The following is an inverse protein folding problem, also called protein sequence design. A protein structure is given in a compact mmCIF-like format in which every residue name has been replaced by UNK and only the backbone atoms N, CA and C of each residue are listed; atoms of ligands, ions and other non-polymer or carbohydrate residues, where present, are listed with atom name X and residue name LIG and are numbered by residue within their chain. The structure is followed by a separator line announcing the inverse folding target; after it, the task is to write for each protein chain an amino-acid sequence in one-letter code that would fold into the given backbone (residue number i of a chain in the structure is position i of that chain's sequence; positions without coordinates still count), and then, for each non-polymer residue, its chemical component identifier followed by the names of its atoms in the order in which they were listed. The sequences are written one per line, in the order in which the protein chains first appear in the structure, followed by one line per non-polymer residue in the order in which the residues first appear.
data_IF_986299382651
#
_entry.id   IF_986299382651
#
_cell.length_a   1.000
_cell.length_b   1.000
_cell.length_c   1.000
_cell.angle_alpha   90.00
_cell.angle_beta   90.00
_cell.angle_gamma   90.00
#
_symmetry.space_group_name_H-M   'P 1'
#
loop_
_entity.id
_entity.type
_entity.pdbx_description
1 polymer ?
#
# COMPACT_ATOMS: atom_id res chain seq x y z
N UNK A 1 60.01 -0.73 53.00
CA UNK A 1 59.45 -0.33 51.56
C UNK A 1 58.23 0.16 51.57
N UNK A 2 57.84 1.11 50.92
CA UNK A 2 56.38 2.19 50.79
C UNK A 2 56.18 1.79 49.52
N UNK A 3 54.51 1.33 49.71
CA UNK A 3 54.08 0.78 48.54
C UNK A 3 53.24 2.13 48.45
N UNK A 4 53.40 2.85 46.93
CA UNK A 4 52.88 4.11 46.26
C UNK A 4 51.55 3.89 45.60
N UNK A 5 50.20 4.74 45.95
CA UNK A 5 48.87 4.36 45.73
C UNK A 5 48.80 5.32 44.56
N UNK A 6 48.87 4.60 43.72
CA UNK A 6 48.36 5.35 42.04
C UNK A 6 46.79 5.76 42.22
N UNK A 7 46.46 7.73 42.45
CA UNK A 7 45.44 8.05 42.23
C UNK A 7 44.69 7.88 40.83
N UNK A 8 43.88 6.84 40.96
CA UNK A 8 43.29 7.23 39.26
C UNK A 8 42.54 8.58 39.46
N UNK A 9 43.22 8.84 38.34
CA UNK A 9 42.16 10.23 38.21
C UNK A 9 41.12 10.27 37.30
N UNK A 10 39.87 10.69 37.81
CA UNK A 10 38.41 10.07 37.38
C UNK A 10 38.70 11.08 36.25
N UNK A 11 38.18 10.86 35.56
CA UNK A 11 38.12 11.90 34.06
C UNK A 11 36.64 11.46 34.14
N UNK A 12 36.10 13.10 34.40
CA UNK A 12 34.88 13.84 34.56
C UNK A 12 34.31 14.09 32.70
N UNK A 13 33.01 13.96 32.02
CA UNK A 13 32.96 14.61 30.90
C UNK A 13 32.39 16.48 31.65
N UNK A 14 32.89 16.84 30.36
CA UNK A 14 32.84 18.73 29.88
C UNK A 14 31.60 18.75 29.74
N UNK A 15 30.77 19.86 30.16
CA UNK A 15 29.39 20.67 29.53
C UNK A 15 29.81 20.41 28.32
N UNK A 16 30.73 21.23 27.13
CA UNK A 16 30.67 20.94 25.94
C UNK A 16 30.46 19.77 25.24
N UNK A 17 31.31 18.86 25.84
CA UNK A 17 31.77 17.15 25.25
C UNK A 17 29.93 16.92 25.52
N UNK A 18 29.41 17.13 26.24
CA UNK A 18 28.06 16.77 26.70
C UNK A 18 27.25 17.76 25.33
N UNK A 19 27.39 18.50 25.83
CA UNK A 19 26.38 19.96 24.58
C UNK A 19 26.58 19.39 23.09
N UNK A 20 27.78 19.00 22.84
CA UNK A 20 27.92 18.78 21.31
C UNK A 20 27.47 17.07 20.84
N UNK A 21 27.56 16.19 21.84
CA UNK A 21 26.63 14.95 21.51
C UNK A 21 25.21 14.89 21.32
N UNK A 22 24.43 15.75 22.34
CA UNK A 22 23.25 16.04 22.23
C UNK A 22 22.91 16.85 21.27
N UNK A 23 23.54 17.97 20.22
CA UNK A 23 23.33 18.42 19.04
C UNK A 23 23.48 17.68 18.23
N UNK A 24 24.32 16.54 17.70
CA UNK A 24 24.51 15.64 16.82
C UNK A 24 23.21 14.37 17.05
N UNK A 25 22.86 13.70 18.10
CA UNK A 25 22.07 12.82 17.93
C UNK A 25 20.76 13.90 17.72
N UNK A 26 20.33 15.11 17.81
CA UNK A 26 19.14 16.03 17.30
C UNK A 26 18.94 16.28 16.45
N UNK A 27 20.43 16.30 15.57
CA UNK A 27 20.62 16.64 13.70
C UNK A 27 20.13 15.51 13.40
N UNK A 28 20.59 14.10 13.59
CA UNK A 28 20.39 12.35 13.32
C UNK A 28 19.24 11.78 13.50
N UNK A 29 18.31 12.49 14.67
CA UNK A 29 17.06 12.18 14.73
C UNK A 29 15.86 12.70 13.99
N UNK A 30 16.23 14.14 13.93
CA UNK A 30 15.27 14.89 12.89
C UNK A 30 15.48 14.35 11.44
N UNK A 31 16.76 14.03 10.96
CA UNK A 31 16.66 13.33 9.63
C UNK A 31 15.98 12.20 9.72
N UNK A 32 16.43 11.22 10.28
CA UNK A 32 15.97 9.98 10.43
C UNK A 32 14.10 9.49 10.87
N UNK A 33 13.38 10.75 11.58
CA UNK A 33 12.23 10.87 11.15
C UNK A 33 11.07 11.05 9.89
N UNK A 34 12.02 12.26 9.31
CA UNK A 34 11.39 12.44 7.96
C UNK A 34 11.78 11.30 7.35
N UNK A 35 12.72 10.73 7.32
CA UNK A 35 13.16 9.44 6.22
C UNK A 35 12.50 7.87 6.49
N UNK A 36 11.94 7.89 7.65
CA UNK A 36 10.92 6.59 8.24
C UNK A 36 9.36 7.15 7.49
N UNK A 37 9.26 8.18 7.61
CA UNK A 37 7.90 8.84 7.20
C UNK A 37 7.63 8.42 5.87
N UNK A 38 9.09 8.94 5.08
CA UNK A 38 9.05 8.79 3.75
C UNK A 38 9.17 6.96 3.40
N UNK A 39 9.96 6.08 3.68
CA UNK A 39 9.92 4.47 3.61
C UNK A 39 8.11 4.05 3.69
N UNK A 40 7.55 4.16 4.85
CA UNK A 40 6.17 4.20 5.21
C UNK A 40 5.14 4.15 4.03
N UNK A 41 5.22 5.65 3.63
CA UNK A 41 4.22 5.36 2.53
C UNK A 41 4.66 5.28 1.05
N UNK A 42 5.99 4.76 0.58
CA UNK A 42 6.81 4.00 -0.36
C UNK A 42 6.28 2.67 -0.44
N UNK A 43 6.08 2.38 0.58
CA UNK A 43 5.91 0.49 1.26
C UNK A 43 4.28 0.40 0.75
N UNK A 44 3.76 1.77 1.61
CA UNK A 44 1.66 1.14 1.65
C UNK A 44 2.06 1.42 0.10
N UNK A 45 1.75 2.38 -0.88
CA UNK A 45 2.08 2.51 -2.05
C UNK A 45 2.69 1.26 -2.83
N UNK A 46 3.66 0.20 -3.12
CA UNK A 46 3.97 -0.74 -3.19
C UNK A 46 3.17 -2.07 -3.11
N UNK A 47 2.23 -1.89 -1.96
CA UNK A 47 1.48 -2.87 -1.15
C UNK A 47 -0.07 -2.59 -1.99
N UNK A 48 -0.40 -1.28 -2.09
CA UNK A 48 -1.50 -1.03 -3.13
C UNK A 48 -1.21 -1.46 -4.58
N UNK A 49 -0.08 -1.05 -5.39
CA UNK A 49 0.31 -1.78 -6.27
C UNK A 49 0.00 -2.99 -6.69
N UNK A 50 0.98 -4.08 -5.51
CA UNK A 50 0.75 -5.58 -6.00
C UNK A 50 -0.89 -5.38 -5.61
N UNK A 51 -1.60 -4.95 -4.78
CA UNK A 51 -2.98 -5.36 -4.81
C UNK A 51 -3.37 -5.78 -5.91
N UNK A 52 -3.40 -4.35 -6.77
CA UNK A 52 -4.70 -4.62 -7.65
C UNK A 52 -3.53 -4.95 -9.15
N UNK A 53 -2.34 -5.82 -8.95
CA UNK A 53 -1.61 -6.80 -10.20
C UNK A 53 -2.36 -7.84 -9.33
N UNK A 54 -2.33 -8.40 -8.52
CA UNK A 54 -2.96 -9.42 -8.40
C UNK A 54 -4.60 -9.63 -9.04
N UNK A 55 -5.29 -8.78 -8.50
CA UNK A 55 -6.84 -8.78 -9.30
C UNK A 55 -6.64 -8.49 -10.61
N UNK A 56 -5.52 -7.90 -11.04
CA UNK A 56 -6.10 -8.09 -12.72
C UNK A 56 -5.47 -9.65 -13.03
N UNK A 57 -4.37 -9.84 -12.52
CA UNK A 57 -4.12 -11.32 -12.68
C UNK A 57 -5.67 -12.41 -12.76
N UNK A 58 -6.40 -11.76 -11.29
CA UNK A 58 -7.66 -12.96 -11.69
C UNK A 58 -8.37 -12.76 -12.61
N UNK A 59 -8.71 -11.33 -13.04
CA UNK A 59 -9.34 -10.89 -14.36
C UNK A 59 -9.03 -11.03 -15.35
N UNK A 60 -7.20 -11.85 -15.63
CA UNK A 60 -7.35 -12.62 -16.88
C UNK A 60 -7.25 -13.99 -16.92
N UNK A 61 -7.23 -15.09 -15.69
CA UNK A 61 -8.02 -15.80 -15.54
C UNK A 61 -9.19 -15.70 -15.31
N UNK A 62 -10.20 -14.82 -15.05
CA UNK A 62 -11.86 -15.30 -15.15
C UNK A 62 -11.85 -14.83 -17.32
N UNK A 63 -11.12 -14.16 -17.38
CA UNK A 63 -11.55 -13.96 -18.61
C UNK A 63 -11.13 -15.09 -19.62
N UNK A 64 -10.29 -16.14 -19.18
CA UNK A 64 -9.83 -17.09 -19.93
C UNK A 64 -11.40 -18.30 -19.66
N UNK A 65 -11.40 -18.56 -18.90
CA UNK A 65 -12.68 -19.19 -18.35
C UNK A 65 -14.12 -18.92 -19.04
N UNK A 66 -14.17 -17.41 -19.05
CA UNK A 66 -15.72 -16.99 -19.14
C UNK A 66 -15.76 -15.87 -20.18
N UNK A 67 -15.06 -16.20 -21.35
CA UNK A 67 -14.50 -15.29 -22.39
C UNK A 67 -14.88 -13.39 -22.44
N UNK A 68 -15.02 -13.35 -21.18
CA UNK A 68 -15.91 -11.96 -20.81
C UNK A 68 -14.42 -11.39 -19.50
N UNK A 69 -15.15 -10.16 -19.13
CA UNK A 69 -14.95 -9.75 -17.96
C UNK A 69 -16.06 -9.41 -17.41
N UNK A 70 -16.16 -9.16 -15.90
CA UNK A 70 -17.68 -8.94 -15.14
C UNK A 70 -17.61 -7.84 -15.66
N UNK A 71 -18.98 -7.65 -16.29
CA UNK A 71 -19.92 -6.72 -16.48
C UNK A 71 -20.67 -5.79 -15.82
N UNK A 72 -20.69 -4.49 -15.49
CA UNK A 72 -20.83 -3.50 -14.65
C UNK A 72 -22.15 -2.76 -15.14
N UNK A 73 -22.57 -3.14 -15.94
CA UNK A 73 -22.98 -2.19 -17.13
C UNK A 73 -24.61 -1.89 -16.51
N UNK A 74 -25.07 -0.60 -16.75
CA UNK A 74 -26.78 -0.23 -16.86
C UNK A 74 -26.95 0.77 -17.59
N UNK A 75 -27.03 0.59 -18.77
CA UNK A 75 -28.01 2.20 -19.19
C UNK A 75 -27.23 3.87 -20.21
N UNK A 76 -26.47 3.80 -18.86
CA UNK A 76 -25.25 5.00 -19.12
C UNK A 76 -23.46 4.34 -18.93
N UNK A 77 -22.92 5.80 -19.46
CA UNK A 77 -21.59 5.12 -19.84
C UNK A 77 -20.89 4.73 -18.75
N UNK A 78 -20.58 3.77 -18.52
CA UNK A 78 -19.91 2.61 -17.58
C UNK A 78 -19.27 3.63 -16.60
N UNK A 79 -19.99 4.07 -15.22
CA UNK A 79 -18.95 4.49 -14.09
C UNK A 79 -18.54 3.65 -13.46
N UNK A 80 -17.09 4.12 -13.29
CA UNK A 80 -16.50 3.60 -12.61
C UNK A 80 -16.46 3.52 -11.11
N UNK A 81 -16.87 2.62 -9.89
CA UNK A 81 -17.29 3.34 -8.76
C UNK A 81 -17.39 1.82 -7.96
N UNK A 82 -17.04 2.30 -6.44
CA UNK A 82 -16.35 1.16 -5.02
C UNK A 82 -17.71 0.14 -5.34
N UNK A 83 -19.01 0.75 -5.64
CA UNK A 83 -19.71 -0.69 -5.58
C UNK A 83 -20.32 -1.29 -6.85
N UNK A 84 -19.52 -1.16 -7.71
CA UNK A 84 -19.25 -2.51 -8.88
C UNK A 84 -17.90 -2.99 -8.41
N UNK A 85 -17.04 -2.59 -7.17
CA UNK A 85 -15.82 -3.64 -6.91
C UNK A 85 -16.24 -4.39 -6.05
N UNK A 86 -17.46 -4.14 -5.39
CA UNK A 86 -18.21 -4.68 -4.14
C UNK A 86 -18.99 -5.69 -4.85
N UNK A 87 -20.18 -5.28 -5.84
CA UNK A 87 -21.20 -6.10 -5.79
C UNK A 87 -20.73 -7.14 -7.28
N UNK A 88 -19.95 -6.21 -8.20
CA UNK A 88 -20.30 -7.56 -8.90
C UNK A 88 -18.20 -7.75 -9.24
N UNK A 89 -17.70 -7.16 -9.34
CA UNK A 89 -16.13 -7.62 -9.15
C UNK A 89 -15.43 -8.67 -8.60
N UNK A 90 -15.60 -8.16 -7.03
CA UNK A 90 -14.91 -9.13 -5.78
C UNK A 90 -16.55 -10.67 -5.98
N UNK A 91 -17.66 -10.57 -6.03
CA UNK A 91 -18.15 -11.68 -6.13
C UNK A 91 -17.91 -13.12 -7.22
N UNK A 92 -17.65 -12.16 -8.31
CA UNK A 92 -16.95 -12.71 -9.48
C UNK A 92 -15.81 -13.65 -9.55
N UNK A 93 -14.92 -12.70 -9.11
CA UNK A 93 -13.38 -13.41 -8.58
C UNK A 93 -13.61 -14.42 -7.87
N UNK A 94 -14.73 -14.44 -6.87
CA UNK A 94 -14.58 -15.11 -5.48
C UNK A 94 -15.20 -16.37 -5.60
N UNK A 95 -15.95 -16.59 -7.10
CA UNK A 95 -16.96 -17.10 -7.47
C UNK A 95 -18.30 -17.57 -6.21
N UNK A 96 -18.68 -16.58 -5.64
CA UNK A 96 -19.57 -16.96 -4.71
C UNK A 96 -20.55 -16.43 -5.82
N UNK A 97 -20.73 -16.09 -6.71
CA UNK A 97 -22.06 -16.35 -7.74
C UNK A 97 -21.97 -18.14 -8.18
N UNK A 98 -21.36 -18.92 -7.39
CA UNK A 98 -21.75 -20.56 -8.17
C UNK A 98 -20.59 -20.54 -9.62
N UNK A 99 -19.49 -19.93 -9.55
CA UNK A 99 -18.13 -20.00 -10.36
C UNK A 99 -17.21 -20.03 -9.67
N UNK A 100 -15.98 -20.52 -10.29
CA UNK A 100 -14.91 -20.95 -10.34
C UNK A 100 -13.83 -19.78 -9.49
N UNK A 101 -12.97 -19.85 -8.56
CA UNK A 101 -12.06 -18.85 -7.43
C UNK A 101 -11.33 -18.53 -8.18
N UNK A 102 -10.88 -17.76 -8.45
CA UNK A 102 -9.82 -16.63 -9.17
C UNK A 102 -8.95 -15.85 -8.00
N UNK A 103 -9.59 -15.24 -6.94
CA UNK A 103 -9.21 -15.05 -5.91
C UNK A 103 -9.93 -15.04 -4.44
N UNK A 104 -8.85 -15.93 -3.45
CA UNK A 104 -9.71 -15.80 -2.29
C UNK A 104 -10.36 -14.96 -1.59
N UNK A 105 -9.51 -14.05 -1.36
CA UNK A 105 -9.82 -12.71 -0.68
C UNK A 105 -9.42 -11.42 -2.25
N UNK A 106 -10.33 -10.20 -1.57
CA UNK A 106 -10.01 -8.79 -2.16
C UNK A 106 -9.13 -8.43 -1.04
N UNK A 107 -8.37 -7.44 -2.61
CA UNK A 107 -7.01 -6.88 -1.61
C UNK A 107 -7.93 -5.46 -0.45
N UNK A 108 -6.78 -5.36 0.57
CA UNK A 108 -7.54 -4.17 2.02
C UNK A 108 -6.01 -3.65 1.21
N UNK A 109 -6.39 -1.98 1.15
CA UNK A 109 -6.07 -0.74 1.32
C UNK A 109 -5.07 -0.84 2.86
N UNK A 110 -4.05 -0.43 2.99
CA UNK A 110 -2.82 -0.70 4.52
C UNK A 110 -3.48 0.58 5.06
N UNK A 111 -4.29 1.51 4.96
CA UNK A 111 -4.35 2.73 5.81
C UNK A 111 -6.22 2.59 6.32
N UNK A 112 -6.86 2.17 5.13
CA UNK A 112 -8.37 2.04 5.03
C UNK A 112 -8.47 0.96 4.58
N UNK A 113 -9.47 0.61 5.95
CA UNK A 113 -10.08 -0.96 5.67
C UNK A 113 -11.61 -0.97 5.06
N UNK A 114 -12.47 0.60 4.56
CA UNK A 114 -13.61 0.93 4.09
C UNK A 114 -13.23 -0.09 2.31
N UNK A 115 -14.67 -0.31 2.09
CA UNK A 115 -14.96 -0.91 1.43
C UNK A 115 -14.87 0.12 -0.46
N UNK A 116 -14.38 1.46 -0.30
CA UNK A 116 -14.52 2.15 -1.21
C UNK A 116 -13.54 2.61 -1.49
N UNK A 117 -12.27 2.03 -1.64
CA UNK A 117 -11.02 2.70 -2.00
C UNK A 117 -10.30 2.04 -3.23
N UNK A 118 -11.01 0.99 -3.58
CA UNK A 118 -11.05 0.37 -4.84
C UNK A 118 -12.23 0.83 -6.14
N UNK A 119 -12.68 0.84 -6.99
CA UNK A 119 -13.50 1.18 -8.06
C UNK A 119 -13.40 0.69 -9.39
N UNK A 120 -14.47 -0.08 -9.91
CA UNK A 120 -14.14 -0.91 -10.89
C UNK A 120 -15.41 -0.33 -12.34
N UNK A 121 -14.68 -0.60 -13.02
CA UNK A 121 -15.96 -0.78 -14.23
C UNK A 121 -15.54 -2.10 -15.67
N UNK A 122 -15.98 -2.84 -15.81
CA UNK A 122 -15.84 -3.26 -17.29
C UNK A 122 -17.19 -3.30 -17.98
N UNK A 123 -16.66 -3.47 -19.22
CA UNK A 123 -18.08 -3.75 -20.85
C UNK A 123 -18.27 -4.90 -20.78
N UNK A 124 -17.08 -5.66 -20.61
CA UNK A 124 -16.94 -7.22 -21.04
C UNK A 124 -15.67 -7.69 -21.73
N UNK A 125 -15.21 -6.89 -22.56
CA UNK A 125 -13.70 -6.90 -23.17
C UNK A 125 -12.84 -6.02 -22.34
N UNK A 126 -13.29 -4.90 -22.22
CA UNK A 126 -12.29 -4.13 -21.39
C UNK A 126 -12.83 -3.77 -20.07
N UNK A 127 -11.53 -3.20 -19.00
CA UNK A 127 -12.27 -3.00 -17.73
C UNK A 127 -11.18 -1.61 -17.07
N UNK A 128 -11.27 -1.05 -16.56
CA UNK A 128 -11.04 -0.03 -15.19
C UNK A 128 -10.82 -0.22 -14.27
N UNK A 129 -10.03 -0.30 -13.29
CA UNK A 129 -9.33 0.16 -11.55
C UNK A 129 -9.44 1.61 -11.60
N UNK A 130 -10.32 2.22 -10.74
CA UNK A 130 -9.61 3.21 -9.91
C UNK A 130 -8.89 3.11 -8.37
N UNK A 131 -7.82 3.59 -8.25
CA UNK A 131 -7.60 3.85 -7.19
C UNK A 131 -6.51 4.59 -6.59
N UNK A 132 -6.30 5.08 -5.14
CA UNK A 132 -5.41 6.23 -5.39
C UNK A 132 -4.16 6.06 -4.35
N UNK A 133 -2.91 6.58 -5.07
CA UNK A 133 -1.90 6.47 -3.88
C UNK A 133 -1.52 7.78 -3.19
N UNK A 134 -0.99 7.41 -2.44
CA UNK A 134 -0.72 8.23 -1.49
C UNK A 134 0.44 9.43 -1.70
N UNK A 135 -0.25 10.77 -1.68
CA UNK A 135 0.89 11.97 -1.82
C UNK A 135 1.24 11.94 -3.31
N UNK A 136 0.53 11.24 -3.74
CA UNK A 136 -0.15 11.21 -5.54
C UNK A 136 -0.43 11.70 -6.75
N UNK A 137 -1.78 10.71 -6.07
CA UNK A 137 -3.25 11.63 -6.44
C UNK A 137 -3.84 9.96 -7.06
N UNK A 138 -4.84 10.34 -7.99
CA UNK A 138 -5.52 9.10 -8.40
C UNK A 138 -4.49 8.60 -9.01
N UNK A 139 -5.19 6.95 -9.12
CA UNK A 139 -4.41 6.30 -10.57
C UNK A 139 -5.46 5.62 -11.10
N UNK A 140 -5.15 5.31 -12.15
CA UNK A 140 -6.14 4.57 -12.99
C UNK A 140 -5.56 3.46 -13.97
N UNK A 141 -6.12 2.22 -13.84
CA UNK A 141 -5.27 1.50 -14.77
C UNK A 141 -6.28 1.13 -16.17
N UNK A 142 -6.46 1.28 -17.15
CA UNK A 142 -6.63 0.97 -18.08
C UNK A 142 -5.78 -0.13 -19.21
N UNK A 143 -6.84 -1.05 -19.39
CA UNK A 143 -6.63 -1.89 -20.32
C UNK A 143 -7.13 -2.20 -21.86
N UNK A 144 -7.39 -1.65 -22.70
CA UNK A 144 -7.95 -2.19 -24.03
C UNK A 144 -7.33 -3.18 -24.71
#
# INVERSE_FOLDING_TARGET
MQATKTRQKNLGFTLIELLVVISIIGILSSLATISVNVARFKARNAVRQSNVSQVRLALYLYYDDNLQYPVTGGLLPEEVTAANWNNVLIPALRGDLGGKVYMASPPLDPLNRDLTVYEYASNGQEFVIHYYLERVGPYELHEY
#
